data_IF_400883257747
#
_entry.id   IF_400883257747
#
_cell.length_a   1.000
_cell.length_b   1.000
_cell.length_c   1.000
_cell.angle_alpha   90.00
_cell.angle_beta   90.00
_cell.angle_gamma   90.00
#
_symmetry.space_group_name_H-M   'P 1'
#
loop_
_entity.id
_entity.type
_entity.pdbx_description
1 polymer ?
#
# COMPACT_ATOMS: atom_id res chain seq x y z
N UNK A 1 -4.81 -21.40 16.23
CA UNK A 1 -3.87 -20.79 16.25
C UNK A 1 -3.67 -20.01 17.85
N UNK A 2 -4.35 -20.00 18.20
CA UNK A 2 -4.30 -19.81 19.74
C UNK A 2 -3.51 -20.85 20.13
N UNK A 3 -3.73 -22.25 20.35
CA UNK A 3 -3.55 -23.39 20.43
C UNK A 3 -2.04 -23.14 19.85
N UNK A 4 -1.79 -22.84 18.49
CA UNK A 4 -0.07 -22.98 18.18
C UNK A 4 0.39 -22.21 18.63
N UNK A 5 -0.01 -20.55 19.22
CA UNK A 5 0.74 -19.43 20.20
C UNK A 5 1.13 -20.01 21.42
N UNK A 6 0.24 -20.85 21.83
CA UNK A 6 0.24 -21.58 23.38
C UNK A 6 1.64 -22.66 23.43
N UNK A 7 1.30 -23.39 22.13
CA UNK A 7 2.22 -24.72 21.89
C UNK A 7 3.55 -23.90 22.04
N UNK A 8 3.98 -23.17 21.26
CA UNK A 8 5.18 -22.56 20.82
C UNK A 8 6.02 -21.60 21.98
N UNK A 9 4.99 -20.81 22.63
CA UNK A 9 5.64 -20.33 23.59
C UNK A 9 5.41 -18.47 23.03
N UNK A 10 4.25 -17.81 23.58
CA UNK A 10 4.50 -16.35 22.49
C UNK A 10 5.59 -15.46 22.53
N UNK A 11 6.45 -15.41 23.39
CA UNK A 11 7.40 -14.33 23.54
C UNK A 11 8.91 -14.91 24.23
N UNK A 12 8.63 -15.74 25.13
CA UNK A 12 9.89 -16.31 25.79
C UNK A 12 10.86 -17.36 25.29
N UNK A 13 10.73 -18.10 24.50
CA UNK A 13 11.67 -18.98 24.09
C UNK A 13 12.32 -18.95 22.59
N UNK A 14 13.46 -19.32 22.99
CA UNK A 14 14.27 -19.47 21.65
C UNK A 14 13.71 -20.45 20.69
N UNK A 15 12.72 -20.47 20.34
CA UNK A 15 11.68 -20.82 19.22
C UNK A 15 10.90 -20.32 18.80
N UNK A 16 10.80 -18.97 18.53
CA UNK A 16 9.66 -17.95 18.64
C UNK A 16 8.84 -17.82 16.96
N UNK A 17 7.84 -18.01 17.76
CA UNK A 17 6.69 -18.56 16.53
C UNK A 17 6.66 -17.04 15.60
N UNK A 18 7.30 -16.20 15.56
CA UNK A 18 7.29 -14.77 15.17
C UNK A 18 8.67 -15.19 13.40
N UNK A 19 9.28 -16.07 13.44
CA UNK A 19 10.24 -16.47 12.50
C UNK A 19 9.66 -16.63 11.48
N UNK A 20 8.63 -17.06 11.39
CA UNK A 20 8.23 -17.86 10.26
C UNK A 20 7.43 -17.54 9.49
N UNK A 21 7.04 -16.67 8.35
CA UNK A 21 6.56 -15.75 7.47
C UNK A 21 5.35 -16.14 7.55
N UNK A 22 5.02 -17.40 7.05
CA UNK A 22 3.72 -17.93 6.85
C UNK A 22 3.11 -17.87 8.59
N UNK A 23 3.34 -17.60 9.68
CA UNK A 23 2.78 -17.43 11.12
C UNK A 23 2.70 -15.94 11.10
N UNK A 24 3.24 -15.13 10.54
CA UNK A 24 2.88 -13.30 10.74
C UNK A 24 1.65 -13.12 9.77
N UNK A 25 1.59 -13.89 8.40
CA UNK A 25 0.06 -13.62 7.50
C UNK A 25 -0.79 -14.17 8.42
N UNK A 26 -0.71 -15.50 9.13
CA UNK A 26 -1.81 -15.74 9.81
C UNK A 26 -2.38 -14.95 10.82
N UNK A 27 -1.01 -14.05 11.82
CA UNK A 27 -1.09 -13.34 12.70
C UNK A 27 -2.13 -11.92 12.30
N UNK A 28 -1.34 -11.53 11.09
CA UNK A 28 -1.91 -10.64 10.46
C UNK A 28 -4.08 -10.47 10.04
N UNK A 29 -3.82 -11.71 9.70
CA UNK A 29 -5.54 -11.68 9.44
C UNK A 29 -6.21 -12.36 10.58
N UNK A 30 -5.67 -12.63 11.36
CA UNK A 30 -6.76 -12.87 13.37
C UNK A 30 -6.85 -11.33 13.29
N UNK A 31 -5.59 -10.26 13.60
CA UNK A 31 -5.73 -8.60 13.73
C UNK A 31 -6.47 -8.10 13.05
N UNK A 32 -6.82 -8.34 11.85
CA UNK A 32 -7.02 -7.61 10.87
C UNK A 32 -8.86 -8.40 11.45
N UNK A 33 -9.43 -9.55 11.61
CA UNK A 33 -10.59 -10.14 11.84
C UNK A 33 -11.44 -9.51 13.03
N UNK A 34 -10.24 -9.45 14.38
CA UNK A 34 -10.67 -8.75 15.45
C UNK A 34 -10.47 -7.14 15.40
N UNK A 35 -9.75 -6.27 14.49
CA UNK A 35 -10.24 -5.23 13.99
C UNK A 35 -11.63 -4.46 13.60
N UNK A 36 -12.34 -5.98 12.92
CA UNK A 36 -13.42 -5.63 11.87
C UNK A 36 -14.49 -5.10 13.21
N UNK A 37 -14.08 -6.45 14.37
CA UNK A 37 -15.42 -6.59 15.30
C UNK A 37 -15.32 -5.39 16.71
N UNK A 38 -13.75 -4.46 16.98
CA UNK A 38 -13.73 -3.77 18.24
C UNK A 38 -14.34 -2.24 17.48
N UNK A 39 -14.50 -2.45 16.13
CA UNK A 39 -14.42 -0.70 15.32
C UNK A 39 -15.48 -0.56 14.94
N UNK A 40 -16.89 -1.29 15.12
CA UNK A 40 -18.60 -0.25 15.12
C UNK A 40 -18.32 0.28 15.25
N UNK A 41 -17.89 1.58 16.04
CA UNK A 41 -17.90 2.68 15.97
C UNK A 41 -17.36 3.56 14.93
N UNK A 42 -18.27 3.78 13.72
CA UNK A 42 -17.74 4.90 12.91
C UNK A 42 -17.73 4.29 11.15
N UNK A 43 -18.10 5.13 10.56
CA UNK A 43 -18.66 5.27 9.17
C UNK A 43 -17.17 4.53 7.99
N UNK A 44 -16.54 4.05 8.50
CA UNK A 44 -15.04 3.53 7.91
C UNK A 44 -15.20 2.40 6.68
N UNK A 45 -15.12 3.26 5.85
CA UNK A 45 -15.31 2.15 4.30
C UNK A 45 -14.53 1.04 4.15
N UNK A 46 -13.26 1.64 4.09
CA UNK A 46 -11.81 0.97 4.60
C UNK A 46 -11.90 -0.55 5.36
N UNK A 47 -12.50 -0.68 6.41
CA UNK A 47 -12.32 -1.53 6.60
C UNK A 47 -13.29 -3.18 5.94
N UNK A 48 -14.42 -2.72 5.91
CA UNK A 48 -14.96 -3.83 4.53
C UNK A 48 -13.62 -4.47 3.68
N UNK A 49 -12.81 -3.88 2.90
CA UNK A 49 -11.94 -4.54 2.48
C UNK A 49 -10.48 -5.09 3.54
N UNK A 50 -10.63 -5.26 4.94
CA UNK A 50 -10.05 -5.89 5.72
C UNK A 50 -10.41 -7.76 5.63
N UNK A 51 -12.08 -7.66 5.15
CA UNK A 51 -12.68 -8.68 4.84
C UNK A 51 -11.68 -9.72 4.13
N UNK A 52 -11.43 -9.17 2.78
CA UNK A 52 -10.81 -9.55 1.81
C UNK A 52 -9.13 -10.27 2.32
N UNK A 53 -8.85 -10.15 3.29
CA UNK A 53 -7.36 -11.01 4.20
C UNK A 53 -7.97 -12.04 4.59
N UNK A 54 -8.87 -12.36 4.90
CA UNK A 54 -9.85 -13.93 5.06
C UNK A 54 -9.31 -14.79 4.01
N UNK A 55 -9.62 -14.19 2.71
CA UNK A 55 -9.31 -15.22 1.52
C UNK A 55 -7.66 -15.44 1.78
N UNK A 56 -6.67 -14.64 2.14
CA UNK A 56 -5.26 -15.02 1.89
C UNK A 56 -5.24 -16.22 2.60
N UNK A 57 -6.01 -16.20 4.22
CA UNK A 57 -6.06 -17.61 5.07
C UNK A 57 -5.92 -18.62 4.24
N UNK A 58 -6.92 -19.19 3.47
CA UNK A 58 -6.94 -20.44 2.29
C UNK A 58 -5.30 -20.54 1.73
N UNK A 59 -4.55 -19.67 1.51
CA UNK A 59 -3.24 -19.59 0.99
C UNK A 59 -2.45 -20.50 1.98
N UNK A 60 -2.73 -19.73 2.80
CA UNK A 60 -2.22 -20.30 4.21
C UNK A 60 -1.76 -21.79 4.75
N UNK A 61 -3.45 -22.61 4.34
CA UNK A 61 -3.80 -23.55 4.11
C UNK A 61 -3.17 -24.60 3.51
N UNK A 62 -3.02 -24.95 2.45
CA UNK A 62 -3.04 -25.24 1.08
C UNK A 62 -1.72 -25.48 1.11
N UNK A 63 -0.42 -26.29 1.41
CA UNK A 63 1.06 -26.41 1.16
C UNK A 63 1.45 -26.48 -0.61
N UNK A 64 0.42 -26.96 -1.33
CA UNK A 64 0.95 -26.39 -2.89
C UNK A 64 0.92 -24.85 -3.11
N UNK A 65 0.51 -23.91 -2.55
CA UNK A 65 0.51 -22.63 -2.79
C UNK A 65 2.01 -21.98 -2.16
N UNK A 66 1.66 -22.70 -0.91
CA UNK A 66 3.06 -22.25 -0.12
C UNK A 66 4.35 -21.96 -1.07
N UNK A 67 4.45 -22.74 -1.74
CA UNK A 67 5.15 -23.06 -2.85
C UNK A 67 5.92 -22.16 -3.76
N UNK A 68 4.46 -22.12 -4.57
CA UNK A 68 4.44 -21.07 -5.47
C UNK A 68 4.55 -19.96 -5.21
N UNK A 69 4.17 -19.28 -3.99
CA UNK A 69 4.59 -17.95 -3.33
C UNK A 69 6.02 -17.72 -2.66
N UNK A 70 6.37 -19.10 -2.59
CA UNK A 70 7.83 -18.51 -2.07
C UNK A 70 8.72 -18.56 -3.62
N UNK A 71 8.68 -19.54 -4.63
CA UNK A 71 8.80 -19.09 -6.28
C UNK A 71 8.68 -17.52 -6.17
N UNK A 72 7.79 -17.19 -6.00
CA UNK A 72 7.36 -16.09 -7.01
C UNK A 72 8.21 -15.19 -5.88
N UNK A 73 8.33 -14.94 -4.86
CA UNK A 73 8.94 -14.01 -3.95
C UNK A 73 10.63 -14.40 -4.25
N UNK A 74 10.80 -15.20 -4.43
CA UNK A 74 12.33 -15.45 -4.79
C UNK A 74 12.46 -14.64 -6.29
N UNK A 75 11.52 -14.98 -7.19
CA UNK A 75 11.56 -13.67 -8.10
C UNK A 75 12.00 -12.59 -8.37
N UNK A 76 11.43 -12.20 -7.44
CA UNK A 76 11.28 -10.59 -6.76
C UNK A 76 12.38 -10.48 -6.51
N UNK A 77 12.77 -10.72 -5.71
CA UNK A 77 14.17 -10.71 -5.34
C UNK A 77 15.02 -10.49 -6.49
N UNK A 78 14.97 -11.24 -7.26
CA UNK A 78 16.26 -11.11 -8.66
C UNK A 78 15.66 -9.64 -8.95
N UNK A 79 14.59 -9.36 -9.28
CA UNK A 79 13.80 -8.33 -10.19
C UNK A 79 13.95 -6.47 -8.93
N UNK A 80 14.22 -6.87 -7.81
CA UNK A 80 14.55 -6.14 -6.71
C UNK A 80 16.09 -4.86 -7.46
N UNK A 81 16.72 -5.87 -7.99
CA UNK A 81 18.37 -5.12 -8.39
C UNK A 81 18.12 -4.80 -9.73
N UNK A 82 17.12 -4.77 -10.59
CA UNK A 82 16.27 -4.08 -11.69
C UNK A 82 15.43 -2.91 -11.42
N UNK A 83 14.92 -3.17 -10.42
CA UNK A 83 14.02 -2.48 -9.62
C UNK A 83 14.86 -0.93 -9.16
N UNK A 84 16.22 -1.17 -8.83
CA UNK A 84 16.48 -0.47 -8.05
C UNK A 84 17.24 0.55 -9.14
N UNK A 85 17.77 0.37 -10.26
CA UNK A 85 18.48 0.79 -11.27
C UNK A 85 17.48 1.56 -12.11
N UNK A 86 16.27 0.95 -12.18
CA UNK A 86 14.63 2.01 -12.75
C UNK A 86 14.41 3.15 -12.41
N UNK A 87 14.66 2.90 -10.72
CA UNK A 87 14.31 4.36 -9.84
C UNK A 87 15.22 4.80 -10.04
N UNK A 88 16.23 4.52 -10.14
CA UNK A 88 17.23 5.57 -9.65
C UNK A 88 17.25 6.55 -11.17
N UNK A 89 16.99 5.70 -12.80
CA UNK A 89 16.97 6.44 -13.78
C UNK A 89 15.76 7.26 -13.87
N UNK A 90 14.91 6.58 -13.22
CA UNK A 90 13.41 7.98 -13.27
C UNK A 90 13.61 8.90 -12.32
N UNK A 91 14.51 8.85 -11.31
CA UNK A 91 14.24 10.03 -9.97
C UNK A 91 15.38 11.18 -10.77
N UNK A 92 16.34 10.76 -11.54
CA UNK A 92 17.01 11.55 -12.68
C UNK A 92 16.54 12.22 -13.73
N UNK A 93 15.98 11.34 -14.37
CA UNK A 93 14.71 11.99 -15.34
C UNK A 93 13.67 12.97 -14.71
N UNK A 94 13.17 12.67 -13.22
CA UNK A 94 11.85 13.39 -12.97
C UNK A 94 12.45 14.92 -12.33
N UNK A 95 13.76 14.73 -11.80
CA UNK A 95 14.47 16.18 -11.30
C UNK A 95 14.82 16.65 -12.58
N UNK A 96 15.07 16.01 -14.19
CA UNK A 96 15.48 17.24 -15.16
C UNK A 96 14.13 18.05 -15.43
N UNK A 97 13.19 17.25 -15.48
CA UNK A 97 11.75 17.75 -15.68
C UNK A 97 11.21 18.11 -15.03
N UNK A 98 11.44 18.26 -13.35
CA UNK A 98 10.83 19.20 -12.72
C UNK A 98 11.32 20.39 -12.70
N UNK A 99 12.57 20.56 -13.18
CA UNK A 99 13.38 21.94 -13.72
C UNK A 99 13.17 22.80 -14.84
N UNK A 100 12.89 21.94 -15.99
CA UNK A 100 12.66 22.57 -16.81
C UNK A 100 11.22 23.04 -17.04
N UNK A 101 10.04 21.95 -16.51
CA UNK A 101 8.83 22.17 -16.67
C UNK A 101 7.96 22.85 -14.92
N UNK A 102 8.58 23.43 -14.55
CA UNK A 102 8.31 23.94 -12.92
C UNK A 102 7.61 25.02 -13.72
N UNK A 103 5.92 25.24 -13.07
CA UNK A 103 5.31 26.42 -13.20
C UNK A 103 4.20 26.48 -14.89
N UNK A 104 5.37 25.94 -16.33
CA UNK A 104 4.72 25.94 -17.26
C UNK A 104 3.36 25.24 -17.31
N UNK A 105 3.22 24.29 -17.04
CA UNK A 105 2.15 23.81 -17.10
C UNK A 105 0.83 24.40 -16.39
N UNK A 106 1.11 25.82 -15.84
CA UNK A 106 -0.34 26.56 -15.33
C UNK A 106 -0.47 27.38 -16.10
N UNK A 107 0.04 27.70 -16.96
CA UNK A 107 -0.05 28.81 -18.06
C UNK A 107 -1.36 28.93 -18.44
N UNK A 108 -2.54 29.68 -18.60
CA UNK A 108 -4.00 29.87 -19.18
C UNK A 108 -3.67 31.46 -19.68
N UNK A 109 -4.42 31.31 -20.76
CA UNK A 109 -5.05 32.65 -21.42
C UNK A 109 -5.89 33.11 -20.51
N UNK A 110 -5.54 34.69 -20.04
CA UNK A 110 -6.75 35.34 -19.33
C UNK A 110 -7.32 36.50 -20.33
N UNK A 111 -8.39 36.35 -20.50
CA UNK A 111 -9.45 37.84 -20.99
C UNK A 111 -8.35 39.03 -20.22
N UNK A 112 -7.87 39.79 -20.80
CA UNK A 112 -7.35 41.46 -20.77
C UNK A 112 -8.35 42.22 -20.73
N UNK A 113 -8.92 42.40 -19.59
CA UNK A 113 -10.06 43.48 -19.43
C UNK A 113 -9.62 45.12 -19.54
N UNK A 114 -10.08 45.63 -20.53
CA UNK A 114 -10.16 46.85 -21.40
C UNK A 114 -10.32 47.65 -20.19
N UNK A 115 -10.19 48.61 -19.75
CA UNK A 115 -10.04 49.83 -18.76
C UNK A 115 -10.91 50.74 -19.23
N UNK A 116 -11.05 51.13 -20.28
CA UNK A 116 -11.57 52.21 -20.56
C UNK A 116 -13.63 51.90 -21.11
N UNK A 117 -13.83 51.03 -20.78
CA UNK A 117 -15.45 50.90 -20.41
C UNK A 117 -16.06 50.24 -19.12
N UNK A 118 -15.03 49.46 -17.99
CA UNK A 118 -15.31 48.12 -16.90
C UNK A 118 -16.17 48.95 -16.34
N UNK A 119 -17.37 49.27 -17.01
CA UNK A 119 -18.47 49.44 -16.10
C UNK A 119 -19.35 48.07 -15.46
N UNK A 120 -19.47 48.32 -14.13
CA UNK A 120 -20.08 47.60 -13.26
C UNK A 120 -20.99 46.60 -13.68
N UNK A 121 -21.85 46.76 -14.69
CA UNK A 121 -22.66 45.76 -14.90
C UNK A 121 -22.48 44.51 -15.88
N UNK A 122 -21.34 44.20 -16.04
CA UNK A 122 -21.13 42.85 -16.58
C UNK A 122 -20.66 41.92 -15.91
N UNK A 123 -20.61 42.02 -14.23
CA UNK A 123 -20.46 41.44 -13.18
C UNK A 123 -21.41 40.78 -12.40
N UNK A 124 -22.89 40.39 -13.35
CA UNK A 124 -23.94 39.69 -12.44
C UNK A 124 -24.19 38.99 -13.97
#
# INVERSE_FOLDING_TARGET
MIIKTIAKGFILNKYTYLRNPWNWLDFVVITSGYATIGMEVGNLAGLRTFRVLRALKTISILPGLKTIINALLHSFKQLAEVMTLTIFCLMVFALFALQVYKGELRNKCVLKMDDHNASYETWF
#
